data_IF_806730747286
#
_entry.id   IF_806730747286
#
_cell.length_a   1.000
_cell.length_b   1.000
_cell.length_c   1.000
_cell.angle_alpha   90.00
_cell.angle_beta   90.00
_cell.angle_gamma   90.00
#
_symmetry.space_group_name_H-M   'P 1'
#
loop_
_entity.id
_entity.type
_entity.pdbx_description
1 polymer ?
2 non-polymer ?
3 non-polymer ?
4 water ?
#
# COMPACT_ATOMS: atom_id res chain seq x y z
N UNK A 6 -6.44 -4.33 -20.65
CA UNK A 6 -7.38 -4.97 -19.75
C UNK A 6 -7.03 -4.67 -18.30
N UNK A 7 -5.75 -4.80 -17.97
CA UNK A 7 -5.30 -4.54 -16.61
C UNK A 7 -5.57 -3.09 -16.20
N UNK A 8 -5.36 -2.15 -17.12
CA UNK A 8 -5.56 -0.73 -16.83
C UNK A 8 -6.96 -0.45 -16.30
N UNK A 9 -7.98 -0.96 -17.00
CA UNK A 9 -9.36 -0.75 -16.57
C UNK A 9 -9.64 -1.44 -15.25
N UNK A 10 -9.12 -2.65 -15.10
CA UNK A 10 -9.25 -3.38 -13.84
C UNK A 10 -8.70 -2.55 -12.68
N UNK A 11 -7.50 -2.00 -12.86
CA UNK A 11 -6.88 -1.21 -11.81
C UNK A 11 -7.72 0.03 -11.47
N UNK A 12 -8.22 0.71 -12.49
CA UNK A 12 -9.02 1.91 -12.22
C UNK A 12 -10.31 1.57 -11.46
N UNK A 13 -11.01 0.51 -11.85
CA UNK A 13 -12.23 0.09 -11.18
C UNK A 13 -11.93 -0.27 -9.74
N UNK A 14 -10.82 -0.99 -9.52
CA UNK A 14 -10.44 -1.36 -8.15
C UNK A 14 -10.13 -0.15 -7.27
N UNK A 15 -9.32 0.77 -7.78
CA UNK A 15 -8.95 1.97 -7.04
C UNK A 15 -10.16 2.81 -6.65
N UNK A 16 -11.08 2.99 -7.60
CA UNK A 16 -12.33 3.69 -7.35
C UNK A 16 -13.12 3.10 -6.19
N UNK A 17 -13.06 1.77 -6.04
CA UNK A 17 -13.81 1.06 -5.00
C UNK A 17 -13.24 1.27 -3.60
N UNK A 18 -12.01 1.75 -3.53
CA UNK A 18 -11.36 2.02 -2.25
C UNK A 18 -11.72 3.42 -1.79
N UNK A 19 -12.35 3.55 -0.62
CA UNK A 19 -12.84 4.86 -0.16
C UNK A 19 -11.78 5.95 -0.16
N UNK A 20 -10.55 5.61 0.19
CA UNK A 20 -9.45 6.57 0.20
C UNK A 20 -9.25 7.22 -1.16
N UNK A 21 -9.46 6.45 -2.23
CA UNK A 21 -9.15 6.90 -3.58
C UNK A 21 -10.39 7.18 -4.42
N UNK A 22 -11.58 6.94 -3.86
CA UNK A 22 -12.85 7.00 -4.59
C UNK A 22 -13.17 8.36 -5.21
N UNK A 23 -12.55 9.42 -4.69
CA UNK A 23 -12.87 10.78 -5.11
C UNK A 23 -11.80 11.42 -5.99
N UNK A 24 -10.76 10.68 -6.33
CA UNK A 24 -9.70 11.21 -7.17
C UNK A 24 -10.19 11.46 -8.59
N UNK A 25 -9.75 12.57 -9.22
CA UNK A 25 -9.99 12.80 -10.65
C UNK A 25 -9.63 11.55 -11.45
N UNK A 26 -10.43 11.26 -12.48
CA UNK A 26 -10.22 10.03 -13.24
C UNK A 26 -8.86 10.02 -13.94
N UNK A 27 -8.32 11.18 -14.29
CA UNK A 27 -7.00 11.22 -14.90
C UNK A 27 -5.91 10.83 -13.89
N UNK A 28 -6.11 11.19 -12.63
CA UNK A 28 -5.16 10.76 -11.61
C UNK A 28 -5.27 9.24 -11.37
N UNK A 29 -6.49 8.71 -11.34
CA UNK A 29 -6.65 7.26 -11.26
C UNK A 29 -5.99 6.56 -12.44
N UNK A 30 -6.13 7.13 -13.63
CA UNK A 30 -5.50 6.59 -14.85
C UNK A 30 -3.97 6.56 -14.69
N UNK A 31 -3.39 7.66 -14.19
CA UNK A 31 -1.95 7.75 -13.98
C UNK A 31 -1.48 6.69 -12.99
N UNK A 32 -2.24 6.52 -11.91
CA UNK A 32 -1.89 5.50 -10.92
C UNK A 32 -1.92 4.11 -11.55
N UNK A 33 -2.93 3.85 -12.38
CA UNK A 33 -3.04 2.56 -13.03
C UNK A 33 -1.87 2.31 -14.00
N UNK A 34 -1.32 3.40 -14.56
CA UNK A 34 -0.21 3.30 -15.50
C UNK A 34 1.14 3.09 -14.80
N UNK A 35 1.29 3.64 -13.60
CA UNK A 35 2.60 3.59 -12.94
C UNK A 35 2.75 2.48 -11.91
N UNK A 36 1.64 1.90 -11.45
CA UNK A 36 1.76 0.89 -10.40
C UNK A 36 2.38 -0.38 -10.95
N UNK A 37 2.93 -1.16 -10.02
CA UNK A 37 3.47 -2.47 -10.34
C UNK A 37 2.72 -3.52 -9.53
N UNK A 38 2.09 -4.46 -10.22
CA UNK A 38 1.39 -5.52 -9.55
C UNK A 38 2.38 -6.56 -9.04
N UNK A 39 2.35 -6.82 -7.74
CA UNK A 39 3.37 -7.65 -7.08
C UNK A 39 2.71 -8.79 -6.29
N UNK A 40 3.28 -9.98 -6.37
CA UNK A 40 2.65 -11.18 -5.80
C UNK A 40 3.50 -11.80 -4.70
N UNK A 41 2.81 -12.25 -3.65
CA UNK A 41 3.44 -12.87 -2.48
C UNK A 41 2.72 -14.15 -2.08
N UNK A 42 3.40 -15.00 -1.31
CA UNK A 42 2.79 -16.20 -0.75
C UNK A 42 2.80 -16.19 0.76
N UNK A 43 2.07 -17.12 1.38
CA UNK A 43 1.97 -17.17 2.84
C UNK A 43 3.34 -17.22 3.51
N UNK A 44 3.56 -16.32 4.47
CA UNK A 44 4.78 -16.29 5.25
C UNK A 44 5.88 -15.43 4.65
N UNK A 45 5.65 -14.91 3.46
CA UNK A 45 6.64 -14.05 2.80
C UNK A 45 6.61 -12.62 3.33
N UNK A 46 7.76 -12.12 3.76
CA UNK A 46 7.87 -10.73 4.20
C UNK A 46 7.66 -9.79 3.03
N UNK A 47 6.74 -8.84 3.20
CA UNK A 47 6.57 -7.77 2.24
C UNK A 47 7.37 -6.54 2.67
N UNK A 48 7.31 -6.23 3.97
CA UNK A 48 8.04 -5.14 4.60
C UNK A 48 8.63 -5.65 5.91
N UNK A 49 9.85 -5.23 6.21
CA UNK A 49 10.49 -5.51 7.51
C UNK A 49 10.66 -4.24 8.32
N UNK A 50 10.26 -4.28 9.60
CA UNK A 50 10.46 -3.18 10.52
C UNK A 50 11.94 -2.75 10.56
N UNK A 51 12.18 -1.45 10.46
CA UNK A 51 13.54 -0.93 10.56
C UNK A 51 14.25 -0.82 9.23
N UNK A 52 13.68 -1.38 8.17
CA UNK A 52 14.20 -1.16 6.83
C UNK A 52 13.89 0.28 6.42
N UNK A 53 14.53 0.76 5.36
CA UNK A 53 14.23 2.07 4.81
C UNK A 53 13.49 1.86 3.49
N UNK A 54 12.38 2.55 3.32
CA UNK A 54 11.49 2.25 2.22
C UNK A 54 11.04 3.44 1.41
N UNK A 55 10.53 3.13 0.21
CA UNK A 55 10.18 4.12 -0.80
C UNK A 55 8.97 3.67 -1.63
N UNK A 56 8.16 2.78 -1.07
CA UNK A 56 7.03 2.21 -1.79
C UNK A 56 5.82 2.12 -0.90
N UNK A 57 4.67 2.33 -1.55
CA UNK A 57 3.31 2.27 -0.99
C UNK A 57 2.58 1.07 -1.59
N UNK A 58 1.75 0.41 -0.78
CA UNK A 58 1.10 -0.86 -1.16
C UNK A 58 -0.42 -0.81 -1.02
N UNK A 59 -1.14 -1.22 -2.06
CA UNK A 59 -2.59 -1.36 -1.96
C UNK A 59 -2.93 -2.83 -2.20
N UNK A 60 -3.61 -3.47 -1.25
CA UNK A 60 -3.89 -4.90 -1.36
C UNK A 60 -5.04 -5.14 -2.30
N UNK A 61 -4.80 -5.86 -3.40
CA UNK A 61 -5.90 -6.20 -4.28
C UNK A 61 -6.34 -7.66 -4.18
N UNK A 62 -5.60 -8.47 -3.44
CA UNK A 62 -6.00 -9.84 -3.15
C UNK A 62 -5.27 -10.36 -1.91
N UNK A 63 -5.99 -11.07 -1.06
CA UNK A 63 -5.39 -11.73 0.08
C UNK A 63 -5.42 -10.93 1.36
N UNK A 64 -4.64 -11.38 2.35
CA UNK A 64 -4.56 -10.72 3.64
C UNK A 64 -3.11 -10.70 4.07
N UNK A 65 -2.75 -9.72 4.88
CA UNK A 65 -1.40 -9.65 5.45
C UNK A 65 -1.48 -9.43 6.96
N UNK A 66 -0.44 -9.89 7.66
CA UNK A 66 -0.33 -9.66 9.09
C UNK A 66 0.69 -8.59 9.39
N UNK A 67 0.33 -7.66 10.27
CA UNK A 67 1.23 -6.58 10.64
C UNK A 67 1.72 -6.87 12.05
N UNK A 68 3.04 -6.87 12.23
CA UNK A 68 3.64 -7.10 13.53
C UNK A 68 4.71 -6.06 13.83
N UNK A 69 5.15 -5.98 15.09
CA UNK A 69 6.10 -4.96 15.48
C UNK A 69 6.84 -5.41 16.72
N UNK A 70 8.15 -5.16 16.74
CA UNK A 70 8.90 -5.19 17.98
C UNK A 70 8.67 -3.83 18.63
N UNK A 71 7.87 -3.82 19.70
CA UNK A 71 7.56 -2.58 20.41
C UNK A 71 7.77 -2.74 21.91
N UNK A 75 12.17 -8.62 23.01
CA UNK A 75 12.60 -8.60 21.61
C UNK A 75 11.72 -9.47 20.72
N UNK A 76 10.69 -10.07 21.32
CA UNK A 76 9.75 -10.90 20.56
C UNK A 76 8.76 -10.04 19.79
N UNK A 77 8.29 -10.55 18.64
CA UNK A 77 7.33 -9.80 17.84
C UNK A 77 5.94 -9.76 18.47
N UNK A 78 5.22 -8.67 18.26
CA UNK A 78 3.83 -8.55 18.73
C UNK A 78 2.89 -8.33 17.56
N UNK A 79 1.75 -8.99 17.60
CA UNK A 79 0.76 -8.86 16.52
C UNK A 79 -0.03 -7.56 16.63
N UNK A 80 -0.11 -6.82 15.54
CA UNK A 80 -0.84 -5.54 15.53
C UNK A 80 -2.22 -5.72 14.91
N UNK A 81 -2.27 -6.07 13.63
CA UNK A 81 -3.54 -6.39 12.99
C UNK A 81 -3.36 -7.08 11.64
N UNK A 82 -4.49 -7.52 11.10
CA UNK A 82 -4.55 -8.12 9.79
C UNK A 82 -5.21 -7.15 8.82
N UNK A 83 -4.60 -6.97 7.65
CA UNK A 83 -5.17 -6.11 6.61
C UNK A 83 -5.59 -6.97 5.43
N UNK A 84 -6.55 -6.49 4.67
CA UNK A 84 -7.13 -7.32 3.62
C UNK A 84 -7.39 -6.54 2.34
N UNK A 85 -8.18 -7.13 1.46
CA UNK A 85 -8.43 -6.54 0.15
C UNK A 85 -9.04 -5.15 0.27
N UNK A 86 -8.45 -4.19 -0.43
CA UNK A 86 -8.89 -2.81 -0.37
C UNK A 86 -8.18 -1.95 0.67
N UNK A 87 -7.44 -2.60 1.58
CA UNK A 87 -6.63 -1.89 2.56
C UNK A 87 -5.29 -1.53 1.94
N UNK A 88 -4.55 -0.63 2.59
CA UNK A 88 -3.25 -0.23 2.10
C UNK A 88 -2.29 -0.04 3.25
N UNK A 89 -0.99 -0.01 2.91
CA UNK A 89 0.04 0.11 3.93
C UNK A 89 1.32 0.60 3.28
N UNK A 90 2.29 0.95 4.13
CA UNK A 90 3.58 1.45 3.67
C UNK A 90 3.67 2.95 3.54
N UNK A 91 2.69 3.69 4.03
CA UNK A 91 2.71 5.15 3.88
C UNK A 91 3.63 5.84 4.87
N UNK A 92 3.87 5.23 6.03
CA UNK A 92 4.64 5.96 7.05
C UNK A 92 6.08 6.24 6.58
N UNK A 93 6.70 5.32 5.85
CA UNK A 93 8.06 5.57 5.36
C UNK A 93 8.06 6.63 4.25
N UNK A 94 6.89 7.02 3.78
CA UNK A 94 6.77 8.07 2.77
C UNK A 94 6.41 9.42 3.39
N UNK A 95 6.31 9.47 4.72
CA UNK A 95 5.93 10.66 5.45
C UNK A 95 7.05 11.03 6.42
N UNK A 96 7.80 12.07 6.09
CA UNK A 96 8.91 12.48 6.93
C UNK A 96 10.11 11.57 6.78
N UNK A 97 10.45 10.85 7.85
CA UNK A 97 11.53 9.87 7.77
C UNK A 97 11.13 8.66 6.96
N UNK A 98 12.10 7.98 6.34
CA UNK A 98 11.83 6.83 5.50
C UNK A 98 12.00 5.47 6.17
N UNK A 99 11.85 5.40 7.49
CA UNK A 99 11.96 4.10 8.14
C UNK A 99 10.62 3.36 8.23
N UNK A 100 10.66 2.06 8.00
CA UNK A 100 9.49 1.19 8.17
C UNK A 100 9.23 0.96 9.65
N UNK A 101 7.98 1.14 10.05
CA UNK A 101 7.61 1.11 11.46
C UNK A 101 7.02 -0.21 11.94
N UNK A 102 6.88 -1.17 11.04
CA UNK A 102 6.31 -2.47 11.38
C UNK A 102 6.67 -3.47 10.29
N UNK A 103 6.55 -4.76 10.62
CA UNK A 103 6.60 -5.83 9.62
C UNK A 103 5.24 -6.02 8.96
N UNK A 104 5.24 -6.31 7.66
CA UNK A 104 4.02 -6.75 6.98
C UNK A 104 4.33 -8.06 6.28
N UNK A 105 3.59 -9.10 6.63
CA UNK A 105 3.84 -10.45 6.13
C UNK A 105 2.60 -11.04 5.49
N UNK A 106 2.75 -11.60 4.29
CA UNK A 106 1.63 -12.26 3.63
C UNK A 106 1.10 -13.42 4.46
N UNK A 107 -0.23 -13.52 4.53
CA UNK A 107 -0.91 -14.56 5.31
C UNK A 107 -1.55 -15.63 4.42
N UNK A 108 -1.45 -15.42 3.11
CA UNK A 108 -1.98 -16.31 2.07
C UNK A 108 -1.44 -15.76 0.77
N UNK A 109 -1.95 -16.22 -0.37
CA UNK A 109 -1.58 -15.62 -1.64
C UNK A 109 -2.01 -14.16 -1.61
N UNK A 110 -1.08 -13.25 -1.90
CA UNK A 110 -1.35 -11.82 -1.84
C UNK A 110 -0.95 -11.15 -3.14
N UNK A 111 -1.81 -10.24 -3.59
CA UNK A 111 -1.43 -9.29 -4.64
C UNK A 111 -1.48 -7.87 -4.10
N UNK A 112 -0.39 -7.13 -4.30
CA UNK A 112 -0.35 -5.71 -3.99
C UNK A 112 -0.11 -4.89 -5.24
N UNK A 113 -0.74 -3.73 -5.29
CA UNK A 113 -0.45 -2.74 -6.31
C UNK A 113 0.54 -1.77 -5.67
N UNK A 114 1.75 -1.73 -6.19
CA UNK A 114 2.84 -1.00 -5.58
C UNK A 114 3.10 0.31 -6.31
N UNK A 115 3.13 1.38 -5.54
CA UNK A 115 3.35 2.71 -6.09
C UNK A 115 4.62 3.30 -5.46
N UNK A 116 5.54 3.75 -6.32
CA UNK A 116 6.80 4.25 -5.78
C UNK A 116 6.69 5.69 -5.29
N UNK A 117 7.74 6.11 -4.61
CA UNK A 117 7.74 7.42 -3.96
C UNK A 117 7.54 8.53 -4.99
N UNK A 118 8.15 8.40 -6.16
CA UNK A 118 8.05 9.41 -7.20
C UNK A 118 6.61 9.72 -7.56
N UNK A 119 5.78 8.69 -7.66
CA UNK A 119 4.37 8.89 -7.98
C UNK A 119 3.55 9.22 -6.74
N UNK A 120 3.84 8.54 -5.63
CA UNK A 120 3.10 8.76 -4.40
C UNK A 120 3.12 10.23 -3.96
N UNK A 121 4.31 10.84 -4.02
CA UNK A 121 4.46 12.20 -3.48
C UNK A 121 3.66 13.24 -4.28
N UNK A 122 3.31 12.91 -5.52
CA UNK A 122 2.50 13.81 -6.32
C UNK A 122 1.01 13.46 -6.28
N UNK A 123 0.69 12.17 -6.34
CA UNK A 123 -0.70 11.77 -6.57
C UNK A 123 -1.47 11.37 -5.30
N UNK A 124 -0.75 10.93 -4.28
CA UNK A 124 -1.40 10.40 -3.08
C UNK A 124 -1.05 11.13 -1.77
N UNK A 125 0.18 11.63 -1.68
CA UNK A 125 0.70 12.16 -0.41
C UNK A 125 -0.08 13.33 0.16
N UNK A 126 -0.76 14.08 -0.69
CA UNK A 126 -1.56 15.19 -0.24
C UNK A 126 -2.92 14.83 0.34
N UNK A 127 -3.29 13.56 0.25
CA UNK A 127 -4.58 13.09 0.78
C UNK A 127 -4.59 12.99 2.29
N UNK A 128 -5.51 13.73 2.92
CA UNK A 128 -5.66 13.75 4.37
C UNK A 128 -5.88 12.36 4.96
N UNK A 129 -6.68 11.54 4.28
CA UNK A 129 -6.95 10.18 4.72
C UNK A 129 -5.66 9.37 4.83
N UNK A 130 -4.66 9.73 4.02
CA UNK A 130 -3.36 9.09 4.07
C UNK A 130 -2.40 9.84 4.99
N UNK A 131 -2.38 11.17 4.86
CA UNK A 131 -1.46 12.00 5.64
C UNK A 131 -1.84 12.10 7.11
N UNK A 132 -3.13 11.98 7.40
CA UNK A 132 -3.62 12.04 8.77
C UNK A 132 -4.14 10.69 9.23
N UNK A 133 -3.56 9.61 8.69
CA UNK A 133 -3.95 8.26 9.05
C UNK A 133 -3.75 8.00 10.54
N UNK A 134 -4.83 7.66 11.23
CA UNK A 134 -4.85 7.65 12.70
C UNK A 134 -4.16 6.45 13.35
N UNK A 135 -4.61 5.24 13.01
CA UNK A 135 -4.28 4.01 13.73
C UNK A 135 -4.67 4.13 15.21
#
# INVERSE_FOLDING_TARGET
>A
GSTGLIKHTEYMEFLKSVPTFQSLPEEILSKLADVLEETHYENGEYIIRQGARGDTFFIISKGTVNVTREDSPSEDPVFLRTLGKGDWFGEKALQGEDVRTANVIAAEAVTCLVIDRDSFKHLIGGLDDVSNKAYEDAEAKAKYEAEAAFFAN
#
